data_IF_440769846877
#
_entry.id   IF_440769846877
#
_cell.length_a   1.000
_cell.length_b   1.000
_cell.length_c   1.000
_cell.angle_alpha   90.00
_cell.angle_beta   90.00
_cell.angle_gamma   90.00
#
_symmetry.space_group_name_H-M   'P 1'
#
loop_
_entity.id
_entity.type
_entity.pdbx_description
1 polymer ?
#
# COMPACT_ATOMS: atom_id res chain seq x y z
N UNK A 1 -19.04 15.99 -9.20
CA UNK A 1 -19.67 14.38 -7.96
C UNK A 1 -18.85 14.88 -6.50
N UNK A 2 -19.17 15.37 -5.85
CA UNK A 2 -18.29 15.49 -4.86
C UNK A 2 -19.03 13.90 -3.81
N UNK A 3 -17.43 13.51 -3.86
CA UNK A 3 -17.70 12.17 -3.23
C UNK A 3 -17.26 12.37 -1.36
N UNK A 4 -18.64 12.60 -0.78
CA UNK A 4 -18.48 12.26 0.56
C UNK A 4 -17.29 11.85 1.52
N UNK A 5 -17.29 11.08 0.73
CA UNK A 5 -15.89 9.45 1.86
C UNK A 5 -14.46 10.32 1.53
N UNK A 6 -14.02 10.82 0.62
CA UNK A 6 -12.87 11.76 0.44
C UNK A 6 -12.35 12.73 1.35
N UNK A 7 -13.37 13.26 2.05
CA UNK A 7 -13.01 13.93 3.31
C UNK A 7 -12.59 13.26 4.26
N UNK A 8 -13.32 12.22 4.37
CA UNK A 8 -13.33 11.19 6.00
C UNK A 8 -12.05 10.36 5.64
N UNK A 9 -11.86 9.93 4.88
CA UNK A 9 -10.55 9.21 4.25
C UNK A 9 -9.21 10.28 4.51
N UNK A 10 -9.19 11.48 4.36
CA UNK A 10 -8.40 12.44 4.46
C UNK A 10 -8.23 12.23 5.41
N UNK A 11 -9.25 12.09 7.06
CA UNK A 11 -8.83 12.50 8.31
C UNK A 11 -8.34 11.17 8.90
N UNK A 12 -8.23 10.30 8.36
CA UNK A 12 -7.52 8.84 8.97
C UNK A 12 -6.29 8.39 8.24
N UNK A 13 -5.61 9.36 7.45
CA UNK A 13 -3.97 9.33 7.45
C UNK A 13 -3.77 10.29 8.01
N UNK A 14 -2.71 9.59 9.16
CA UNK A 14 -1.46 10.94 9.48
C UNK A 14 0.18 10.69 8.94
N UNK A 15 0.98 11.55 9.17
CA UNK A 15 2.17 11.80 8.85
C UNK A 15 2.99 10.23 9.13
N UNK A 16 2.87 9.31 9.80
CA UNK A 16 2.78 7.81 9.92
C UNK A 16 2.85 6.64 9.32
N UNK A 17 0.93 7.13 8.67
CA UNK A 17 1.01 6.11 7.78
C UNK A 17 1.26 6.20 6.75
N UNK A 18 1.91 4.93 6.49
CA UNK A 18 2.53 4.19 5.04
C UNK A 18 1.75 3.97 4.17
N UNK A 19 2.11 5.21 2.91
CA UNK A 19 1.66 5.31 1.75
C UNK A 19 2.39 5.24 0.44
N UNK A 20 2.14 5.19 -0.84
CA UNK A 20 3.35 5.52 -2.06
C UNK A 20 3.16 6.74 -1.80
N UNK A 21 4.76 6.81 -1.41
CA UNK A 21 5.10 8.31 -1.55
C UNK A 21 6.48 8.39 -2.33
N UNK A 22 6.57 10.03 -2.83
CA UNK A 22 8.32 9.71 -3.27
C UNK A 22 8.93 10.81 -2.96
N UNK A 23 10.05 10.25 -2.42
CA UNK A 23 11.18 10.24 -1.58
C UNK A 23 11.64 12.07 -2.13
N UNK A 24 10.88 13.22 -1.92
CA UNK A 24 11.58 14.49 -2.46
C UNK A 24 13.04 15.10 -1.68
N UNK A 25 13.15 14.36 -0.61
CA UNK A 25 14.77 14.83 -0.04
C UNK A 25 15.59 13.87 -0.59
N UNK A 26 15.38 12.85 -1.67
CA UNK A 26 16.35 12.49 -2.83
C UNK A 26 16.16 13.39 -4.06
N UNK A 27 15.21 13.24 -4.48
CA UNK A 27 14.62 13.44 -5.59
C UNK A 27 15.13 14.81 -6.23
N UNK A 28 14.91 15.61 -5.33
CA UNK A 28 14.77 17.66 -5.50
C UNK A 28 16.24 17.47 -5.16
N UNK A 29 16.53 18.94 -6.27
CA UNK A 29 16.14 19.67 -7.24
C UNK A 29 15.89 18.54 -8.27
N UNK A 30 14.62 18.51 -9.08
CA UNK A 30 14.49 17.41 -10.53
C UNK A 30 15.48 17.92 -11.33
N UNK A 31 15.63 17.53 -12.31
CA UNK A 31 16.25 17.64 -13.44
C UNK A 31 16.76 16.68 -14.58
N UNK A 32 16.86 17.40 -16.31
CA UNK A 32 16.77 16.71 -16.99
C UNK A 32 18.47 16.06 -17.60
N UNK A 33 18.26 14.57 -17.13
CA UNK A 33 19.99 14.63 -17.83
C UNK A 33 20.04 15.05 -19.38
N UNK A 34 21.57 15.44 -19.42
CA UNK A 34 21.87 15.82 -20.72
C UNK A 34 22.88 15.06 -20.92
N UNK A 35 22.91 14.71 -21.95
CA UNK A 35 23.85 13.65 -22.82
C UNK A 35 25.00 14.26 -22.99
N UNK A 36 26.24 13.84 -22.04
CA UNK A 36 27.27 14.14 -21.88
C UNK A 36 28.01 12.87 -23.32
N UNK A 37 28.30 13.42 -24.12
CA UNK A 37 29.10 13.04 -25.45
C UNK A 37 30.81 12.52 -24.86
N UNK A 38 31.10 11.64 -23.94
CA UNK A 38 33.06 11.05 -23.52
C UNK A 38 32.75 10.02 -24.02
N UNK A 39 33.94 9.68 -24.86
CA UNK A 39 34.89 8.73 -25.71
C UNK A 39 34.63 7.22 -25.67
N UNK A 40 34.59 7.08 -27.29
CA UNK A 40 34.71 6.13 -28.53
C UNK A 40 35.18 4.82 -27.98
N UNK A 41 35.57 4.38 -26.62
CA UNK A 41 35.46 2.90 -26.23
C UNK A 41 34.23 2.18 -25.27
N UNK A 42 33.70 2.43 -24.65
CA UNK A 42 32.58 1.92 -24.28
C UNK A 42 31.12 2.20 -25.11
N UNK A 43 30.40 1.27 -25.67
CA UNK A 43 29.22 1.58 -26.18
C UNK A 43 28.19 1.65 -24.70
N UNK A 44 28.06 2.70 -23.67
CA UNK A 44 27.35 2.35 -22.86
C UNK A 44 27.56 4.09 -22.67
N UNK A 45 26.18 4.73 -22.84
CA UNK A 45 25.43 6.22 -22.94
C UNK A 45 25.75 6.33 -21.04
N UNK A 46 26.58 7.08 -20.68
CA UNK A 46 26.71 7.43 -19.40
C UNK A 46 26.04 8.62 -19.20
N UNK A 47 24.61 9.03 -18.87
CA UNK A 47 23.74 10.02 -18.82
C UNK A 47 24.92 10.66 -17.36
N UNK A 48 25.29 11.74 -17.79
CA UNK A 48 26.10 12.72 -16.57
C UNK A 48 25.20 13.21 -16.15
N UNK A 49 25.34 13.49 -14.90
CA UNK A 49 24.45 14.49 -14.39
C UNK A 49 25.31 15.74 -14.14
N UNK A 50 24.26 16.82 -14.45
CA UNK A 50 24.78 18.01 -13.87
C UNK A 50 25.16 18.39 -12.00
N UNK A 51 25.97 19.20 -11.84
CA UNK A 51 26.68 18.70 -9.97
C UNK A 51 25.49 19.26 -8.97
N UNK A 52 24.18 19.55 -9.64
CA UNK A 52 23.24 19.82 -8.73
C UNK A 52 22.06 19.65 -8.85
N UNK A 53 21.82 18.10 -9.26
CA UNK A 53 20.76 17.78 -9.41
C UNK A 53 20.42 16.54 -8.27
N UNK A 54 18.82 16.11 -8.15
CA UNK A 54 18.23 15.41 -7.47
C UNK A 54 18.45 13.74 -8.53
N UNK A 55 18.01 13.00 -7.87
CA UNK A 55 17.99 11.38 -8.40
C UNK A 55 16.76 11.37 -9.68
N UNK A 56 15.41 12.42 -9.26
CA UNK A 56 14.64 12.43 -10.52
C UNK A 56 15.20 13.25 -11.83
N UNK A 57 14.67 12.50 -12.90
CA UNK A 57 14.99 13.36 -14.03
C UNK A 57 14.29 13.60 -14.87
N UNK A 58 12.89 13.92 -13.69
CA UNK A 58 11.69 14.81 -14.98
C UNK A 58 10.91 14.09 -15.86
N UNK A 59 11.28 12.32 -16.33
CA UNK A 59 10.58 12.01 -17.27
C UNK A 59 9.13 11.98 -17.22
N UNK A 60 8.40 12.16 -16.19
CA UNK A 60 6.82 11.73 -15.95
C UNK A 60 6.77 10.82 -16.53
N UNK A 61 7.24 9.88 -15.82
CA UNK A 61 6.38 8.32 -16.70
C UNK A 61 5.82 7.73 -15.54
N UNK A 62 5.86 8.52 -14.17
CA UNK A 62 5.25 7.85 -12.83
C UNK A 62 3.70 8.88 -13.05
N UNK A 63 3.42 9.76 -14.00
CA UNK A 63 2.00 10.55 -14.24
C UNK A 63 1.38 9.64 -15.49
N UNK A 64 2.29 9.25 -16.51
CA UNK A 64 1.96 8.17 -17.58
C UNK A 64 1.02 7.40 -17.43
N UNK A 65 1.80 6.47 -16.10
CA UNK A 65 0.93 5.12 -16.00
C UNK A 65 0.00 5.11 -14.93
N UNK A 66 0.04 6.31 -14.62
CA UNK A 66 -0.77 6.40 -12.91
C UNK A 66 -2.38 6.38 -14.04
N UNK A 67 -3.58 5.50 -13.48
CA UNK A 67 -4.93 5.35 -14.00
C UNK A 67 -5.61 6.07 -12.99
N UNK A 68 -5.26 7.18 -12.36
CA UNK A 68 -5.79 8.67 -11.63
C UNK A 68 -5.32 10.01 -12.61
N UNK A 69 -4.42 9.74 -13.31
CA UNK A 69 -3.56 10.97 -13.90
C UNK A 69 -3.38 11.61 -13.00
N UNK A 70 -2.71 11.44 -11.56
CA UNK A 70 -2.02 12.36 -10.65
C UNK A 70 -0.30 12.21 -10.56
N UNK A 71 -0.54 13.28 -10.47
CA UNK A 71 1.79 13.53 -9.65
C UNK A 71 1.86 13.19 -8.58
N UNK A 72 2.33 12.20 -7.94
CA UNK A 72 3.13 11.59 -7.21
C UNK A 72 3.87 12.45 -6.57
N UNK A 73 4.57 13.36 -7.36
CA UNK A 73 5.59 13.91 -7.07
C UNK A 73 4.75 15.59 -6.41
N UNK A 74 3.86 16.00 -6.56
CA UNK A 74 3.47 16.71 -5.40
C UNK A 74 2.72 16.24 -4.20
N UNK A 75 3.11 15.50 -4.06
CA UNK A 75 2.64 14.85 -2.24
C UNK A 75 1.62 13.54 -2.24
N UNK A 76 0.93 13.38 -1.10
CA UNK A 76 0.25 11.86 -1.15
C UNK A 76 -1.10 12.95 -1.57
N UNK A 77 -2.17 12.75 -2.43
CA UNK A 77 -3.64 12.89 -3.38
C UNK A 77 -4.21 12.28 -3.53
N UNK A 78 -5.53 12.35 -2.79
CA UNK A 78 -6.44 11.12 -2.45
C UNK A 78 -7.08 10.48 -3.59
N UNK A 79 -6.95 11.15 -4.98
CA UNK A 79 -6.99 10.13 -5.88
C UNK A 79 -5.94 8.58 -6.16
N UNK A 80 -5.13 8.72 -5.11
CA UNK A 80 -4.24 7.72 -5.85
C UNK A 80 -5.25 6.49 -5.40
N UNK A 81 -5.07 5.61 -5.98
CA UNK A 81 -5.62 4.53 -5.53
C UNK A 81 -4.41 2.96 -4.92
N UNK A 82 -3.27 3.31 -4.67
CA UNK A 82 -2.85 2.53 -4.26
C UNK A 82 -2.20 1.29 -5.18
N UNK A 83 -2.44 1.43 -6.73
CA UNK A 83 -2.09 0.46 -7.96
C UNK A 83 -0.85 0.17 -7.73
N UNK A 84 0.42 1.16 -7.44
CA UNK A 84 1.77 0.36 -7.20
C UNK A 84 2.62 0.89 -8.76
N UNK A 85 2.00 1.21 -9.82
CA UNK A 85 2.72 1.17 -11.30
C UNK A 85 3.58 2.27 -11.42
N UNK A 86 3.39 3.40 -10.44
CA UNK A 86 4.36 4.55 -10.66
C UNK A 86 5.72 3.68 -9.94
N UNK A 87 5.38 3.42 -8.83
CA UNK A 87 6.87 2.29 -8.64
C UNK A 87 7.66 1.79 -9.51
N UNK A 88 7.02 0.84 -10.10
CA UNK A 88 7.20 -0.38 -11.18
C UNK A 88 8.37 0.67 -12.17
N UNK A 89 7.53 1.74 -12.81
CA UNK A 89 7.63 2.80 -13.96
C UNK A 89 8.69 3.22 -13.39
N UNK A 90 9.12 4.20 -12.49
CA UNK A 90 9.85 4.83 -11.96
C UNK A 90 11.21 4.19 -11.67
N UNK A 91 10.94 2.68 -11.15
CA UNK A 91 12.45 1.81 -10.86
C UNK A 91 13.06 1.71 -12.53
N UNK A 92 12.34 1.08 -13.24
CA UNK A 92 12.53 0.82 -14.86
C UNK A 92 13.88 1.91 -15.61
N UNK A 93 12.97 3.09 -14.81
CA UNK A 93 14.02 4.51 -15.19
C UNK A 93 15.03 4.23 -14.73
N UNK A 94 15.40 4.28 -13.48
CA UNK A 94 16.19 4.57 -12.35
C UNK A 94 17.67 3.28 -13.11
N UNK A 95 16.82 2.30 -12.91
CA UNK A 95 18.02 1.03 -13.75
C UNK A 95 18.79 1.59 -14.86
N UNK A 96 17.74 2.22 -16.04
CA UNK A 96 18.33 2.00 -17.37
C UNK A 96 18.63 3.39 -17.02
N UNK A 97 19.23 4.49 -16.10
CA UNK A 97 20.15 5.71 -16.35
C UNK A 97 21.05 5.56 -14.64
N UNK A 98 20.98 4.07 -14.08
CA UNK A 98 22.35 3.79 -13.41
C UNK A 98 22.13 4.57 -11.85
N UNK A 99 20.98 4.39 -11.36
CA UNK A 99 20.12 5.40 -9.95
C UNK A 99 20.14 4.60 -9.23
N UNK A 100 20.18 4.48 -8.28
CA UNK A 100 19.53 3.80 -6.86
C UNK A 100 18.17 3.72 -6.95
N UNK A 101 17.48 2.36 -6.71
CA UNK A 101 15.96 2.58 -6.71
C UNK A 101 15.31 2.68 -5.83
N UNK A 102 13.78 2.72 -5.84
CA UNK A 102 13.35 3.12 -4.68
C UNK A 102 13.05 4.76 -4.32
N UNK A 103 13.07 5.60 -5.65
CA UNK A 103 12.48 7.35 -5.63
C UNK A 103 10.97 7.36 -5.37
N UNK A 104 10.18 6.27 -5.46
CA UNK A 104 8.68 5.74 -4.92
C UNK A 104 8.95 4.89 -4.68
N UNK A 105 8.48 5.12 -3.25
CA UNK A 105 8.76 3.56 -2.49
C UNK A 105 6.85 3.99 -1.14
N UNK A 106 7.07 2.49 -0.81
CA UNK A 106 5.90 2.55 0.42
C UNK A 106 6.82 3.28 1.53
N UNK A 107 6.49 4.60 2.18
CA UNK A 107 7.04 5.40 2.98
C UNK A 107 6.04 6.49 3.84
N UNK A 108 6.12 6.52 5.17
CA UNK A 108 5.22 7.74 5.14
C UNK A 108 6.19 9.11 5.25
N UNK A 109 5.18 10.10 5.29
CA UNK A 109 5.97 11.47 5.41
C UNK A 109 6.80 11.52 6.75
N UNK A 110 6.61 10.97 7.49
CA UNK A 110 7.46 11.30 8.15
C UNK A 110 8.96 10.27 8.21
N UNK A 111 8.66 9.47 7.88
CA UNK A 111 9.84 8.45 7.58
C UNK A 111 11.04 9.39 6.40
N UNK A 112 10.06 10.13 5.08
CA UNK A 112 11.00 10.58 3.95
C UNK A 112 11.67 11.72 4.63
N UNK A 113 10.42 12.64 5.46
CA UNK A 113 11.05 13.69 6.04
C UNK A 113 12.54 13.80 7.11
N UNK A 114 12.01 12.63 8.32
CA UNK A 114 13.22 12.65 8.97
C UNK A 114 13.82 11.85 9.33
N UNK A 115 13.92 11.27 8.03
CA UNK A 115 14.88 10.22 7.71
C UNK A 115 14.83 8.82 8.95
N UNK A 116 13.82 8.59 9.48
CA UNK A 116 13.66 7.52 10.91
C UNK A 116 12.42 6.20 10.15
N UNK A 117 13.43 5.27 10.29
CA UNK A 117 12.52 4.29 9.58
C UNK A 117 10.91 3.80 10.32
N UNK A 118 10.27 2.88 10.41
CA UNK A 118 9.63 2.50 10.60
C UNK A 118 9.43 2.33 12.44
N UNK A 119 8.18 3.11 13.03
CA UNK A 119 8.43 3.29 13.97
C UNK A 119 6.73 2.53 14.90
N UNK A 120 6.74 2.10 15.95
CA UNK A 120 5.65 1.70 16.35
C UNK A 120 5.10 3.11 17.44
N UNK A 121 4.02 3.71 16.72
CA UNK A 121 2.63 4.22 17.16
C UNK A 121 1.74 3.81 18.00
N UNK A 122 1.50 4.72 19.15
CA UNK A 122 0.59 4.64 19.84
C UNK A 122 -0.39 3.72 19.49
N UNK A 123 -1.10 4.61 18.24
CA UNK A 123 -2.07 4.33 18.13
C UNK A 123 -2.02 2.24 17.33
N UNK A 124 -1.24 2.01 16.65
CA UNK A 124 -0.83 1.27 16.02
C UNK A 124 -0.87 -0.01 17.04
N UNK A 125 -0.38 0.38 18.04
CA UNK A 125 -0.38 -0.60 19.36
C UNK A 125 -1.87 -0.82 20.11
N UNK A 126 -2.55 0.26 20.28
CA UNK A 126 -3.76 0.33 20.47
C UNK A 126 -4.77 -0.66 19.83
N UNK A 127 -4.66 -0.87 18.38
CA UNK A 127 -5.31 -1.04 17.30
C UNK A 127 -4.89 -2.61 17.39
N UNK A 128 -3.41 -3.09 17.09
CA UNK A 128 -3.34 -4.13 17.94
C UNK A 128 -3.80 -5.07 18.67
N UNK A 129 -3.61 -4.45 20.00
CA UNK A 129 -3.90 -5.14 21.47
C UNK A 129 -5.59 -5.19 21.07
N UNK A 130 -6.29 -4.29 20.92
CA UNK A 130 -8.15 -4.63 20.52
C UNK A 130 -8.48 -5.68 19.36
N UNK A 131 -7.10 -5.54 18.32
CA UNK A 131 -7.19 -6.79 17.62
C UNK A 131 -7.00 -8.32 17.79
N UNK A 132 -5.71 -8.43 19.07
CA UNK A 132 -6.03 -9.93 19.86
C UNK A 132 -7.00 -10.03 20.88
N UNK A 133 -7.62 -9.16 20.85
CA UNK A 133 -8.79 -9.18 22.09
C UNK A 133 -9.40 -9.94 21.70
N UNK A 134 -10.32 -9.52 20.40
CA UNK A 134 -11.06 -9.61 18.76
C UNK A 134 -11.30 -11.21 18.66
N UNK A 135 -10.08 -11.46 18.00
CA UNK A 135 -9.69 -12.60 17.30
C UNK A 135 -9.47 -13.62 18.69
N UNK A 136 -9.35 -13.43 20.37
CA UNK A 136 -8.98 -14.35 21.25
C UNK A 136 -10.40 -15.01 21.49
N UNK A 137 -11.44 -14.02 21.24
CA UNK A 137 -12.98 -13.91 21.57
C UNK A 137 -13.44 -14.93 20.96
N UNK A 138 -13.28 -14.36 19.66
CA UNK A 138 -14.19 -15.47 18.21
C UNK A 138 -12.86 -16.54 18.31
N UNK A 139 -12.25 -17.03 18.80
CA UNK A 139 -11.40 -18.14 19.28
C UNK A 139 -12.38 -19.08 19.96
N UNK A 140 -12.19 -18.16 21.06
CA UNK A 140 -12.77 -18.93 22.16
C UNK A 140 -14.30 -19.36 21.84
N UNK A 141 -15.14 -18.67 21.38
CA UNK A 141 -16.39 -19.00 21.22
C UNK A 141 -16.58 -20.07 20.04
N UNK A 142 -15.83 -19.85 18.96
CA UNK A 142 -14.99 -21.34 18.29
C UNK A 142 -15.16 -22.51 18.65
N UNK A 143 -14.05 -22.18 19.43
CA UNK A 143 -13.68 -23.59 20.43
C UNK A 143 -15.01 -24.15 21.24
N UNK A 144 -15.68 -23.34 22.06
CA UNK A 144 -16.71 -23.12 22.72
C UNK A 144 -17.92 -23.86 21.99
N UNK A 145 -18.64 -23.48 20.41
CA UNK A 145 -19.34 -24.22 19.61
C UNK A 145 -19.64 -25.32 20.00
N UNK A 146 -20.59 -25.96 20.66
CA UNK A 146 -21.35 -27.37 20.92
C UNK A 146 -21.46 -27.60 19.71
N UNK A 147 -20.94 -29.10 19.52
CA UNK A 147 -21.74 -29.94 18.12
C UNK A 147 -22.85 -30.32 17.75
N UNK A 148 -23.71 -30.03 17.02
CA UNK A 148 -24.84 -30.77 16.09
C UNK A 148 -25.62 -30.02 17.80
N UNK A 149 -26.32 -29.13 17.35
CA UNK A 149 -28.13 -28.77 18.09
C UNK A 149 -28.67 -29.46 16.21
N UNK A 150 -28.93 -30.87 17.29
CA UNK A 150 -29.84 -31.74 16.19
C UNK A 150 -31.32 -31.26 16.55
N UNK A 151 -31.59 -30.06 16.36
CA UNK A 151 -33.33 -29.66 16.31
C UNK A 151 -34.03 -30.51 15.66
N UNK A 152 -34.91 -31.58 16.03
CA UNK A 152 -35.64 -32.68 14.95
C UNK A 152 -36.96 -31.85 15.32
N UNK A 153 -36.74 -30.83 13.91
CA UNK A 153 -38.28 -30.56 13.21
C UNK A 153 -39.20 -31.35 12.66
N UNK A 154 -40.40 -31.50 13.43
CA UNK A 154 -41.31 -33.31 12.98
C UNK A 154 -42.69 -32.04 11.91
N UNK A 155 -42.76 -32.74 11.15
CA UNK A 155 -43.30 -32.43 9.55
C UNK A 155 -44.52 -32.17 10.41
N UNK A 156 -45.36 -31.38 10.15
CA UNK A 156 -47.24 -31.14 10.88
C UNK A 156 -47.66 -32.17 9.51
N UNK A 157 -48.32 -33.11 9.89
CA UNK A 157 -49.36 -34.10 9.86
C UNK A 157 -48.94 -35.85 10.31
N UNK A 158 -47.29 -35.83 10.77
CA UNK A 158 -46.98 -37.09 10.81
C UNK A 158 -47.22 -37.90 12.68
N UNK A 159 -47.93 -38.46 12.74
CA UNK A 159 -48.35 -39.31 14.02
C UNK A 159 -47.31 -40.13 14.71
N UNK A 160 -46.31 -40.54 14.18
CA UNK A 160 -44.93 -41.37 14.77
C UNK A 160 -43.83 -41.59 13.34
N UNK A 161 -42.86 -41.81 14.00
CA UNK A 161 -41.86 -42.32 12.96
C UNK A 161 -41.25 -42.93 13.79
N UNK A 162 -40.60 -44.62 12.97
CA UNK A 162 -39.88 -45.33 13.31
C UNK A 162 -38.19 -44.68 13.13
N UNK A 163 -37.78 -45.32 14.51
CA UNK A 163 -36.55 -45.08 14.41
C UNK A 163 -35.55 -46.14 14.17
N UNK A 164 -34.17 -46.24 13.86
CA UNK A 164 -33.58 -47.26 13.39
C UNK A 164 -33.25 -48.60 14.14
N UNK A 165 -33.90 -48.30 15.13
CA UNK A 165 -33.89 -49.52 16.58
C UNK A 165 -35.46 -49.93 16.69
N UNK A 166 -36.14 -49.84 15.68
CA UNK A 166 -37.33 -50.56 15.95
C UNK A 166 -38.55 -49.86 16.71
N UNK A 167 -38.50 -48.88 17.35
CA UNK A 167 -38.92 -47.77 18.48
C UNK A 167 -39.98 -47.01 17.33
N UNK A 168 -41.41 -46.71 17.76
CA UNK A 168 -42.05 -45.94 17.33
C UNK A 168 -42.16 -44.68 18.04
#
# INVERSE_FOLDING_TARGET
>A
MVCPYGRLQGVLLDKDSVVISYDFNRGEPRGKLKKSAKTQDAQELVMEQVSDQGDCIDCGLCVQVCPTGIDIRNGTQLECVNCTACIDACDSIMDKVGKPKGLIRYSSFNAISEGKGFHLTPRIIGYSVVLVILLSVVTFLMMSRVSIETTILRTPGMLYQETPDGRL
#
